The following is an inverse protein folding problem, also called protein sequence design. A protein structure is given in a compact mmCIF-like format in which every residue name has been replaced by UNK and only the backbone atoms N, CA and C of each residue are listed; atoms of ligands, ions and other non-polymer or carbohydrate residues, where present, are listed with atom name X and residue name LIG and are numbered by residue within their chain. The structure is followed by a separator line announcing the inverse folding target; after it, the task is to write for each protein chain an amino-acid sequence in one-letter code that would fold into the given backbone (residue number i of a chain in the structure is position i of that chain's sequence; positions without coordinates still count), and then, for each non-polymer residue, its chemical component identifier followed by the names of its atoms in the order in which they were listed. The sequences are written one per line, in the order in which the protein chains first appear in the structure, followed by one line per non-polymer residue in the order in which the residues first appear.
data_IF_272558066840
#
_entry.id   IF_272558066840
#
_cell.length_a   1.000
_cell.length_b   1.000
_cell.length_c   1.000
_cell.angle_alpha   90.00
_cell.angle_beta   90.00
_cell.angle_gamma   90.00
#
_symmetry.space_group_name_H-M   'P 1'
#
loop_
_entity.id
_entity.type
_entity.pdbx_description
1 polymer ?
#
# COMPACT_ATOMS: atom_id res chain seq x y z
N UNK A 1 2.15 -3.42 -22.71
CA UNK A 1 1.68 -4.42 -22.38
C UNK A 1 0.87 -4.64 -22.36
N UNK A 2 -0.85 -5.31 -22.38
CA UNK A 2 -1.82 -5.53 -21.61
C UNK A 2 -1.40 -6.20 -20.06
N UNK A 3 -1.99 -6.21 -19.19
CA UNK A 3 -2.04 -7.21 -17.91
C UNK A 3 -2.32 -8.11 -18.23
N UNK A 4 -2.78 -8.88 -19.21
CA UNK A 4 -3.34 -9.63 -19.87
C UNK A 4 -2.55 -10.63 -20.13
N UNK A 5 -1.65 -10.41 -20.55
CA UNK A 5 0.16 -10.93 -20.81
C UNK A 5 1.01 -11.43 -19.99
N UNK A 6 0.65 -10.11 -19.31
CA UNK A 6 1.39 -10.42 -17.89
C UNK A 6 0.64 -11.46 -16.66
N UNK A 7 -0.72 -11.22 -16.68
CA UNK A 7 -1.60 -13.01 -16.29
C UNK A 7 -0.85 -14.17 -17.08
N UNK A 8 -0.44 -14.17 -17.88
CA UNK A 8 -0.04 -15.34 -19.07
C UNK A 8 0.96 -16.11 -18.12
N UNK A 9 2.23 -15.42 -17.62
CA UNK A 9 3.36 -15.77 -16.89
C UNK A 9 3.14 -16.96 -15.67
N UNK A 10 1.52 -16.46 -15.27
CA UNK A 10 1.29 -16.98 -13.84
C UNK A 10 1.00 -18.49 -13.95
N UNK A 11 1.99 -19.37 -13.60
CA UNK A 11 1.43 -21.20 -13.65
C UNK A 11 0.04 -21.44 -13.21
N UNK A 12 -0.36 -21.78 -14.04
CA UNK A 12 -1.33 -22.38 -14.05
C UNK A 12 -1.29 -23.82 -12.31
N UNK A 13 -1.66 -23.86 -11.43
CA UNK A 13 -1.60 -24.83 -10.74
C UNK A 13 -2.30 -25.84 -10.51
N UNK A 14 -3.37 -25.81 -11.45
CA UNK A 14 -4.52 -26.95 -11.76
C UNK A 14 -4.18 -28.32 -11.95
N UNK A 15 -4.49 -29.25 -11.52
CA UNK A 15 -3.73 -30.51 -12.64
C UNK A 15 -5.00 -30.37 -14.08
N UNK A 16 -3.89 -30.94 -15.07
CA UNK A 16 -4.15 -30.64 -16.38
C UNK A 16 -5.93 -30.98 -16.66
N UNK A 17 -6.57 -32.41 -16.26
CA UNK A 17 -7.45 -32.95 -16.43
C UNK A 17 -8.84 -32.36 -15.76
N UNK A 18 -8.28 -30.90 -15.21
CA UNK A 18 -9.21 -30.18 -14.52
C UNK A 18 -9.19 -28.55 -15.25
N UNK A 19 -8.57 -28.53 -16.15
CA UNK A 19 -7.98 -27.26 -17.02
C UNK A 19 -9.43 -26.69 -17.70
N UNK A 20 -10.96 -27.10 -17.52
CA UNK A 20 -12.00 -26.58 -18.35
C UNK A 20 -12.11 -25.03 -18.89
N UNK A 21 -11.35 -24.11 -18.01
CA UNK A 21 -11.67 -22.52 -18.34
C UNK A 21 -9.70 -22.53 -18.39
N UNK A 22 -9.56 -21.50 -19.23
CA UNK A 22 -8.25 -21.12 -19.07
C UNK A 22 -8.13 -19.92 -17.72
N UNK A 23 -6.62 -20.23 -17.38
CA UNK A 23 -6.63 -19.50 -16.39
C UNK A 23 -6.54 -18.41 -16.26
N UNK A 24 -6.59 -17.99 -16.79
CA UNK A 24 -6.16 -16.02 -17.09
C UNK A 24 -7.75 -15.87 -17.77
N UNK A 25 -8.68 -16.10 -17.86
CA UNK A 25 -10.07 -15.93 -18.32
C UNK A 25 -10.43 -15.81 -16.68
N UNK A 26 -10.41 -16.73 -16.21
CA UNK A 26 -10.75 -16.91 -14.72
C UNK A 26 -10.56 -15.51 -13.91
N UNK A 27 -8.46 -15.08 -14.22
CA UNK A 27 -8.52 -14.30 -13.12
C UNK A 27 -8.77 -12.65 -13.72
N UNK A 28 -9.22 -12.87 -15.00
CA UNK A 28 -9.89 -11.25 -15.47
C UNK A 28 -11.51 -11.22 -14.84
N UNK A 29 -12.29 -12.15 -15.41
CA UNK A 29 -13.59 -12.05 -14.85
C UNK A 29 -13.45 -12.09 -13.01
N UNK A 30 -12.60 -12.14 -12.43
CA UNK A 30 -12.31 -12.75 -11.09
C UNK A 30 -11.94 -10.90 -10.77
N UNK A 31 -11.19 -9.86 -11.43
CA UNK A 31 -10.40 -9.14 -11.56
C UNK A 31 -11.88 -8.06 -11.28
N UNK A 32 -12.32 -8.07 -12.51
CA UNK A 32 -13.58 -7.13 -12.86
C UNK A 32 -14.45 -7.44 -12.29
N UNK A 33 -14.44 -8.34 -11.64
CA UNK A 33 -15.93 -9.15 -10.53
C UNK A 33 -15.44 -7.70 -9.41
N UNK A 34 -14.08 -8.09 -8.70
CA UNK A 34 -14.11 -7.38 -7.42
C UNK A 34 -13.53 -5.92 -8.01
N UNK A 35 -13.30 -5.38 -8.58
CA UNK A 35 -13.12 -3.82 -8.82
C UNK A 35 -14.83 -3.46 -8.95
N UNK A 36 -16.07 -4.47 -9.38
CA UNK A 36 -17.14 -4.21 -9.36
C UNK A 36 -18.07 -4.38 -7.82
N UNK A 37 -17.28 -4.41 -7.21
CA UNK A 37 -17.46 -4.75 -5.81
C UNK A 37 -18.37 -6.16 -5.48
N UNK A 38 -17.62 -7.22 -6.10
CA UNK A 38 -17.84 -8.50 -5.27
C UNK A 38 -16.91 -9.03 -4.50
N UNK A 39 -17.50 -9.91 -3.81
CA UNK A 39 -16.98 -9.54 -2.35
C UNK A 39 -16.79 -11.03 -2.03
N UNK A 40 -16.99 -12.28 -3.32
CA UNK A 40 -17.11 -13.68 -3.23
C UNK A 40 -17.04 -14.23 -4.55
N UNK A 41 -16.47 -15.70 -4.39
CA UNK A 41 -16.55 -16.23 -5.35
C UNK A 41 -18.07 -16.44 -5.96
N UNK A 42 -18.55 -16.91 -5.20
CA UNK A 42 -20.42 -16.68 -5.95
C UNK A 42 -20.46 -15.61 -6.97
N UNK A 43 -20.90 -13.98 -5.86
CA UNK A 43 -20.61 -12.95 -6.94
C UNK A 43 -20.02 -12.66 -8.09
N UNK A 44 -18.63 -13.38 -8.10
CA UNK A 44 -17.71 -13.66 -9.04
C UNK A 44 -18.19 -13.85 -10.62
N UNK A 45 -18.83 -15.40 -10.05
CA UNK A 45 -19.56 -16.56 -10.91
C UNK A 45 -20.74 -15.71 -11.43
N UNK A 46 -21.85 -14.53 -10.56
CA UNK A 46 -23.10 -14.02 -11.45
C UNK A 46 -22.26 -12.85 -11.76
N UNK A 47 -21.57 -12.27 -11.56
CA UNK A 47 -21.24 -11.16 -12.37
C UNK A 47 -20.59 -11.54 -14.12
N UNK A 48 -19.70 -12.67 -13.72
CA UNK A 48 -19.47 -13.21 -15.07
C UNK A 48 -20.74 -13.63 -15.91
N UNK A 49 -21.38 -14.19 -15.15
CA UNK A 49 -22.60 -14.66 -16.23
C UNK A 49 -23.45 -13.78 -16.81
N UNK A 50 -23.59 -12.34 -16.11
CA UNK A 50 -24.20 -11.26 -16.47
C UNK A 50 -23.68 -10.32 -17.32
N UNK A 51 -22.23 -10.45 -17.47
CA UNK A 51 -21.48 -9.54 -18.35
C UNK A 51 -21.09 -10.85 -19.78
N UNK A 52 -21.08 -12.15 -19.57
CA UNK A 52 -20.72 -13.32 -20.36
C UNK A 52 -20.25 -12.44 -21.91
N UNK A 53 -21.32 -11.98 -22.68
CA UNK A 53 -21.20 -11.47 -23.88
C UNK A 53 -19.92 -10.47 -23.74
N UNK A 54 -19.78 -9.74 -23.02
CA UNK A 54 -18.58 -8.68 -22.59
C UNK A 54 -17.60 -8.90 -22.69
N UNK A 55 -17.67 -10.12 -21.57
CA UNK A 55 -16.15 -11.18 -21.96
C UNK A 55 -15.37 -12.05 -22.84
N UNK A 56 -16.20 -12.57 -23.24
CA UNK A 56 -16.37 -13.44 -24.72
C UNK A 56 -15.25 -12.28 -25.88
N UNK A 57 -15.83 -10.48 -25.33
CA UNK A 57 -15.10 -9.70 -26.48
C UNK A 57 -13.75 -9.57 -26.32
N UNK A 58 -13.49 -10.42 -24.94
CA UNK A 58 -11.87 -9.59 -23.98
C UNK A 58 -11.04 -10.78 -23.74
N UNK A 59 -11.65 -12.24 -23.18
CA UNK A 59 -10.80 -13.51 -23.53
C UNK A 59 -11.64 -14.46 -23.93
N UNK A 60 -11.06 -15.49 -23.81
CA UNK A 60 -11.50 -16.76 -24.77
C UNK A 60 -12.11 -17.11 -23.81
N UNK A 61 -13.33 -18.03 -23.79
CA UNK A 61 -14.67 -18.68 -22.88
C UNK A 61 -14.86 -19.83 -23.38
N UNK A 62 -14.40 -20.63 -23.70
CA UNK A 62 -14.73 -21.92 -24.86
C UNK A 62 -15.39 -22.70 -23.74
N UNK A 63 -15.40 -22.83 -22.26
CA UNK A 63 -16.53 -23.40 -21.79
C UNK A 63 -17.28 -22.72 -20.92
N UNK A 64 -17.59 -20.98 -21.52
CA UNK A 64 -18.25 -20.17 -20.54
C UNK A 64 -17.84 -19.79 -18.98
N UNK A 65 -17.94 -19.52 -18.55
CA UNK A 65 -17.78 -18.49 -17.19
C UNK A 65 -17.53 -19.43 -16.08
N UNK A 66 -16.66 -19.50 -15.50
CA UNK A 66 -16.33 -20.83 -14.51
C UNK A 66 -17.54 -20.47 -13.16
N UNK A 67 -17.69 -21.33 -12.64
CA UNK A 67 -18.32 -21.83 -11.67
C UNK A 67 -17.74 -21.27 -10.05
N UNK A 68 -18.29 -20.26 -9.19
CA UNK A 68 -18.18 -20.76 -7.86
C UNK A 68 -16.76 -21.30 -7.28
N UNK A 69 -17.34 -21.89 -7.50
CA UNK A 69 -16.43 -23.87 -7.11
C UNK A 69 -14.91 -24.10 -7.85
N UNK A 70 -15.03 -23.11 -9.09
CA UNK A 70 -13.88 -23.49 -9.89
C UNK A 70 -12.81 -21.86 -9.38
N UNK A 71 -13.44 -20.47 -9.02
CA UNK A 71 -12.69 -19.50 -8.59
C UNK A 71 -12.20 -20.14 -7.59
N UNK A 72 -12.81 -20.53 -6.17
CA UNK A 72 -12.90 -20.60 -5.22
C UNK A 72 -11.16 -21.51 -5.73
N UNK A 73 -11.58 -22.90 -5.84
CA UNK A 73 -10.09 -24.14 -5.93
C UNK A 73 -9.38 -23.00 -6.95
N UNK A 74 -9.12 -22.72 -7.66
CA UNK A 74 -7.74 -21.42 -8.16
C UNK A 74 -7.38 -20.48 -7.18
N UNK A 75 -8.07 -19.90 -7.39
CA UNK A 75 -7.77 -18.77 -5.33
C UNK A 75 -7.10 -19.81 -4.43
N UNK A 76 -7.42 -21.17 -3.77
CA UNK A 76 -6.86 -21.80 -2.93
C UNK A 76 -5.27 -22.57 -3.18
N UNK A 77 -5.09 -22.28 -4.89
CA UNK A 77 -3.77 -23.04 -5.18
C UNK A 77 -2.93 -21.84 -5.63
N UNK A 78 -3.50 -21.02 -6.44
CA UNK A 78 -2.98 -19.90 -6.48
C UNK A 78 -1.94 -19.77 -5.71
N UNK A 79 -0.73 -19.15 -6.13
CA UNK A 79 0.96 -18.45 -5.57
C UNK A 79 0.58 -17.02 -5.50
N UNK A 80 -0.10 -16.34 -4.18
CA UNK A 80 0.09 -15.10 -4.29
C UNK A 80 1.48 -14.03 -4.76
N UNK A 81 2.26 -14.70 -4.71
CA UNK A 81 3.74 -13.65 -4.79
C UNK A 81 3.89 -13.83 -6.64
N UNK A 82 3.44 -14.87 -6.95
CA UNK A 82 3.09 -14.61 -8.54
C UNK A 82 2.02 -14.27 -8.94
N UNK A 83 1.17 -13.65 -8.39
CA UNK A 83 0.22 -12.91 -8.87
C UNK A 83 0.70 -11.65 -8.75
N UNK A 84 1.28 -10.78 -7.30
CA UNK A 84 1.29 -9.88 -7.46
C UNK A 84 2.94 -9.44 -8.15
N UNK A 85 3.91 -10.43 -8.30
CA UNK A 85 5.01 -10.32 -9.26
C UNK A 85 4.48 -9.49 -10.91
N UNK A 86 3.28 -10.57 -11.08
CA UNK A 86 2.64 -10.09 -12.69
C UNK A 86 1.89 -8.95 -12.41
N UNK A 87 1.29 -8.52 -11.39
CA UNK A 87 0.42 -7.38 -11.74
C UNK A 87 1.52 -5.83 -11.03
N UNK A 88 3.02 -6.39 -10.49
CA UNK A 88 4.19 -5.36 -10.41
C UNK A 88 4.60 -4.86 -11.38
N UNK A 89 5.11 -6.17 -12.04
CA UNK A 89 5.57 -6.28 -13.41
C UNK A 89 5.00 -5.35 -14.29
N UNK A 90 3.64 -5.40 -14.28
CA UNK A 90 2.70 -4.92 -15.35
C UNK A 90 2.28 -3.14 -14.90
N UNK A 91 1.89 -2.63 -13.50
CA UNK A 91 2.39 -1.67 -12.71
C UNK A 91 3.77 -1.50 -13.09
N UNK A 92 4.60 -1.11 -13.28
CA UNK A 92 6.01 -1.02 -13.76
C UNK A 92 6.12 0.00 -15.01
N UNK A 93 5.35 -0.67 -15.71
CA UNK A 93 5.51 -0.03 -17.36
C UNK A 93 4.32 0.67 -17.66
N UNK A 94 3.74 0.80 -16.57
CA UNK A 94 2.88 1.98 -16.82
C UNK A 94 2.78 3.31 -15.64
N UNK A 95 3.78 2.59 -14.77
CA UNK A 95 3.59 4.08 -13.66
C UNK A 95 4.79 4.82 -14.38
N UNK A 96 6.19 4.20 -15.31
CA UNK A 96 7.29 5.55 -15.68
C UNK A 96 7.97 6.11 -14.41
N UNK A 97 8.07 7.02 -14.13
CA UNK A 97 9.14 7.74 -13.45
C UNK A 97 8.15 7.78 -12.03
N UNK A 98 8.04 7.74 -10.93
CA UNK A 98 7.51 8.06 -9.50
C UNK A 98 8.17 9.05 -9.41
N UNK A 99 7.36 9.67 -9.09
CA UNK A 99 7.41 11.73 -8.83
C UNK A 99 6.28 11.76 -7.34
N UNK A 100 6.16 12.72 -6.53
CA UNK A 100 5.45 13.18 -5.50
C UNK A 100 5.42 12.64 -4.70
N UNK A 101 4.54 12.38 -4.00
CA UNK A 101 3.79 11.70 -2.62
C UNK A 101 4.14 10.41 -2.62
N UNK A 102 4.76 9.77 -2.04
CA UNK A 102 4.71 8.65 -1.42
C UNK A 102 4.21 8.15 -0.06
N UNK A 103 3.01 7.34 0.21
CA UNK A 103 2.68 7.39 1.46
C UNK A 103 3.07 5.42 2.18
N UNK A 104 3.52 5.50 3.15
CA UNK A 104 3.84 3.78 3.55
C UNK A 104 2.90 3.68 4.90
N UNK A 105 1.99 2.68 4.70
CA UNK A 105 1.00 2.41 5.56
C UNK A 105 1.39 1.30 5.71
N UNK A 106 0.69 0.92 6.84
CA UNK A 106 0.18 -0.45 7.64
C UNK A 106 -1.52 -0.72 7.79
N UNK A 107 -1.98 -2.05 7.09
CA UNK A 107 -3.57 -2.55 6.91
C UNK A 107 -3.63 -3.34 7.79
N UNK A 108 -4.40 -3.53 8.33
CA UNK A 108 -4.84 -5.24 8.46
C UNK A 108 -6.26 -5.64 7.81
N UNK A 109 -6.25 -6.65 7.03
CA UNK A 109 -6.75 -7.15 5.96
C UNK A 109 -8.53 -7.49 7.14
N UNK A 110 -9.50 -6.57 6.46
CA UNK A 110 -10.56 -7.55 7.56
C UNK A 110 -11.13 -8.44 7.49
N UNK A 111 -11.53 -9.59 8.30
CA UNK A 111 -11.91 -10.86 7.62
C UNK A 111 -10.54 -12.05 7.59
N UNK A 112 -9.88 -11.02 7.20
CA UNK A 112 -8.50 -12.66 7.20
C UNK A 112 -7.94 -13.80 8.21
N UNK A 113 -8.56 -13.03 9.77
CA UNK A 113 -8.30 -14.12 10.69
C UNK A 113 -9.34 -15.32 10.78
N UNK A 114 -10.20 -15.67 9.46
CA UNK A 114 -11.08 -16.46 9.51
C UNK A 114 -10.52 -18.24 9.17
N UNK A 115 -11.05 -19.46 9.55
CA UNK A 115 -10.27 -20.20 9.14
C UNK A 115 -8.98 -20.85 9.91
N UNK A 116 -8.21 -21.40 9.06
CA UNK A 116 -6.50 -21.80 9.99
C UNK A 116 -5.85 -20.40 10.12
N UNK A 117 -6.28 -19.36 9.85
CA UNK A 117 -5.53 -18.28 9.93
C UNK A 117 -5.55 -17.23 11.33
N UNK A 118 -4.57 -18.02 12.13
CA UNK A 118 -4.39 -17.65 13.64
C UNK A 118 -4.40 -16.40 13.90
N UNK A 119 -4.00 -15.84 13.03
CA UNK A 119 -3.64 -13.73 13.24
C UNK A 119 -4.24 -13.24 11.68
N UNK A 120 -4.88 -12.15 12.35
CA UNK A 120 -5.57 -11.24 10.57
C UNK A 120 -3.94 -10.94 9.91
N UNK A 121 -4.18 -11.17 8.49
CA UNK A 121 -3.35 -10.74 7.65
C UNK A 121 -2.79 -8.85 7.35
N UNK A 122 -1.89 -8.72 8.25
CA UNK A 122 -0.98 -7.21 8.23
C UNK A 122 -0.56 -6.91 6.90
N UNK A 123 -0.48 -6.38 6.23
CA UNK A 123 0.32 -5.83 4.99
C UNK A 123 0.79 -4.26 5.30
N UNK A 124 2.15 -3.89 4.97
CA UNK A 124 2.58 -2.27 4.79
C UNK A 124 2.52 -2.49 3.19
N UNK A 125 1.83 -1.08 3.03
CA UNK A 125 1.40 -0.66 1.43
C UNK A 125 2.24 0.78 0.86
N UNK A 126 3.00 0.72 -0.11
CA UNK A 126 3.64 1.83 -0.68
C UNK A 126 2.25 2.54 -1.57
N UNK A 127 1.98 3.78 -1.18
CA UNK A 127 0.76 4.26 -2.21
C UNK A 127 1.52 5.83 -2.71
N UNK A 128 1.51 5.70 -3.98
CA UNK A 128 1.96 6.99 -4.80
C UNK A 128 0.66 7.77 -4.74
N UNK A 129 0.77 9.00 -3.96
CA UNK A 129 -0.61 9.52 -3.75
C UNK A 129 -0.82 10.19 -5.04
N UNK A 130 -0.34 10.97 -5.68
CA UNK A 130 -0.52 12.21 -6.82
C UNK A 130 -0.78 10.95 -7.99
N UNK A 131 -0.04 10.03 -8.76
CA UNK A 131 -0.31 8.74 -9.57
C UNK A 131 -1.47 7.85 -9.49
N UNK A 132 -1.66 7.86 -8.11
CA UNK A 132 -2.98 6.90 -7.49
C UNK A 132 -2.61 5.25 -8.22
N UNK A 133 -1.49 5.00 -7.68
CA UNK A 133 -0.58 3.75 -8.20
C UNK A 133 0.02 2.62 -6.83
N UNK A 134 -0.05 2.03 -6.35
CA UNK A 134 0.08 1.05 -5.43
C UNK A 134 1.83 0.39 -6.13
N UNK A 135 2.66 1.11 -5.21
CA UNK A 135 4.18 1.04 -5.71
C UNK A 135 4.67 0.03 -5.48
N UNK A 136 4.03 -1.01 -4.22
CA UNK A 136 4.22 -2.54 -3.73
C UNK A 136 3.83 -2.52 -2.75
N UNK A 137 3.92 -3.66 -1.81
CA UNK A 137 3.15 -4.23 -0.61
C UNK A 137 4.20 -5.06 -0.06
N UNK A 138 3.97 -5.44 1.52
CA UNK A 138 4.81 -6.58 2.39
C UNK A 138 4.19 -6.69 3.04
N UNK A 139 3.78 -8.16 3.23
CA UNK A 139 3.38 -8.80 3.99
C UNK A 139 3.99 -8.81 5.12
N UNK A 140 3.66 -8.32 6.78
CA UNK A 140 4.11 -8.47 7.85
C UNK A 140 4.24 -9.77 8.45
N UNK A 141 5.23 -10.42 8.93
CA UNK A 141 5.37 -11.58 9.58
C UNK A 141 4.80 -11.77 10.82
N UNK A 142 4.22 -12.77 11.58
CA UNK A 142 3.04 -12.94 12.44
C UNK A 142 3.60 -12.22 13.70
N UNK A 143 5.07 -12.58 13.70
CA UNK A 143 5.60 -12.00 14.93
C UNK A 143 6.42 -10.41 15.03
N UNK A 144 5.99 -9.79 13.34
CA UNK A 144 7.28 -8.80 13.92
C UNK A 144 6.33 -7.68 13.66
N UNK A 145 6.45 -6.17 13.21
CA UNK A 145 6.05 -5.10 13.28
C UNK A 145 6.40 -4.61 11.97
N UNK A 146 5.29 -3.47 11.21
CA UNK A 146 5.57 -2.82 10.07
C UNK A 146 7.19 -2.11 10.52
N UNK A 147 7.84 -1.91 10.82
CA UNK A 147 9.49 -1.53 11.45
C UNK A 147 10.60 -2.27 10.76
N UNK A 148 9.82 -3.73 10.84
CA UNK A 148 10.82 -4.71 9.85
C UNK A 148 10.39 -4.57 8.09
N UNK A 149 9.28 -4.46 8.20
CA UNK A 149 8.61 -4.38 6.37
C UNK A 149 9.08 -3.30 5.74
N UNK A 150 9.05 -1.88 6.37
CA UNK A 150 9.25 -1.21 5.70
C UNK A 150 10.57 -0.86 5.48
N UNK A 151 11.55 -1.23 5.51
CA UNK A 151 12.56 -1.22 5.23
C UNK A 151 13.24 -2.08 3.99
N UNK A 152 12.13 -3.28 3.82
CA UNK A 152 12.38 -4.39 2.91
C UNK A 152 11.31 -3.62 1.75
N UNK A 153 10.46 -3.06 2.06
CA UNK A 153 9.75 -2.70 0.95
C UNK A 153 10.51 -0.99 0.28
N UNK A 154 11.34 -0.35 0.94
CA UNK A 154 12.14 0.78 0.60
C UNK A 154 13.02 0.15 -0.43
N UNK A 155 13.69 -0.67 -0.39
CA UNK A 155 14.81 -1.29 -0.83
C UNK A 155 14.08 -1.64 -2.39
N UNK A 156 13.32 -1.83 -2.57
CA UNK A 156 12.41 -2.71 -4.08
C UNK A 156 12.01 -0.94 -4.32
N UNK A 157 11.72 0.02 -4.19
CA UNK A 157 11.30 0.87 -4.70
C UNK A 157 12.47 2.37 -5.38
N UNK A 158 12.11 2.85 -6.19
CA UNK A 158 12.96 3.76 -6.77
C UNK A 158 12.43 4.94 -6.67
N UNK A 159 12.89 5.73 -5.15
CA UNK A 159 12.27 6.75 -5.06
C UNK A 159 13.00 8.59 -5.03
N UNK A 160 13.74 8.75 -5.86
CA UNK A 160 14.54 9.53 -5.47
C UNK A 160 13.98 10.63 -6.34
N UNK A 161 13.59 11.73 -5.86
CA UNK A 161 13.40 12.88 -5.76
C UNK A 161 11.25 13.19 -5.49
N UNK A 162 11.51 11.33 -4.68
CA UNK A 162 9.33 12.04 -3.94
C UNK A 162 9.97 12.19 -2.88
N UNK A 163 8.75 12.57 -2.12
CA UNK A 163 8.47 12.93 -0.51
C UNK A 163 7.80 11.30 0.37
N UNK A 164 8.41 10.91 1.35
CA UNK A 164 8.03 9.54 1.50
C UNK A 164 7.46 9.80 3.00
N UNK A 165 6.12 9.38 3.03
CA UNK A 165 5.04 9.80 4.23
C UNK A 165 5.30 8.19 4.81
N UNK A 166 5.62 8.98 6.40
CA UNK A 166 5.01 7.45 7.13
C UNK A 166 4.93 8.39 8.28
N UNK A 167 3.74 6.78 8.74
CA UNK A 167 3.32 7.00 10.04
C UNK A 167 4.11 6.91 11.37
N UNK A 168 3.20 7.16 12.55
CA UNK A 168 4.35 7.47 13.96
C UNK A 168 5.55 6.29 14.43
N UNK A 169 4.74 5.04 13.85
CA UNK A 169 5.43 3.34 14.10
C UNK A 169 6.81 3.42 13.21
N UNK A 170 6.97 4.31 11.59
CA UNK A 170 7.64 4.29 11.17
C UNK A 170 8.98 5.03 11.02
N UNK A 171 8.62 5.77 12.48
CA UNK A 171 9.41 7.13 12.76
C UNK A 171 11.22 6.43 13.45
N UNK A 172 11.80 6.10 12.69
CA UNK A 172 13.17 5.34 13.00
C UNK A 172 14.21 6.09 12.09
N UNK A 173 15.34 5.83 12.82
CA UNK A 173 16.68 6.23 12.40
C UNK A 173 17.42 5.56 11.32
N UNK A 174 17.03 4.69 11.25
CA UNK A 174 17.58 3.64 10.57
C UNK A 174 16.43 4.07 8.77
N UNK A 175 15.31 3.95 9.61
CA UNK A 175 14.49 4.45 8.18
C UNK A 175 14.38 5.64 7.52
N UNK A 176 15.02 6.69 8.30
CA UNK A 176 14.99 8.12 8.19
C UNK A 176 16.48 7.85 7.03
N UNK A 177 17.80 6.97 7.66
CA UNK A 177 18.62 7.32 6.70
C UNK A 177 18.76 6.83 5.71
N UNK A 178 17.80 5.29 5.58
CA UNK A 178 18.08 4.45 4.37
C UNK A 178 16.96 5.44 2.95
N UNK A 179 16.04 6.11 3.51
CA UNK A 179 15.55 7.28 2.90
C UNK A 179 16.46 8.41 2.22
N UNK A 180 17.14 8.55 2.80
CA UNK A 180 18.12 10.05 2.63
C UNK A 180 19.34 9.24 1.35
N UNK A 181 19.52 7.91 1.77
CA UNK A 181 20.38 7.18 1.00
C UNK A 181 19.59 7.04 -0.45
N UNK A 182 18.82 6.60 -0.23
CA UNK A 182 18.16 6.45 -1.95
C UNK A 182 17.89 8.01 -2.58
N UNK A 183 17.97 8.90 -1.99
CA UNK A 183 17.73 10.48 -2.53
C UNK A 183 16.36 10.53 -2.31
N UNK A 184 15.40 10.12 -1.42
CA UNK A 184 14.39 10.63 -1.35
C UNK A 184 14.27 11.47 0.30
N UNK A 185 13.02 12.41 0.07
CA UNK A 185 12.80 13.43 1.08
C UNK A 185 11.72 12.91 1.60
N UNK A 186 11.59 13.35 3.44
CA UNK A 186 10.47 12.74 3.85
C UNK A 186 9.65 13.06 4.87
N UNK A 187 8.91 13.10 5.46
CA UNK A 187 7.87 13.44 6.24
C UNK A 187 7.14 12.48 7.29
N UNK A 188 8.36 12.35 8.67
CA UNK A 188 7.39 11.44 9.62
C UNK A 188 6.91 11.90 10.50
N UNK A 189 5.74 10.76 11.08
CA UNK A 189 4.81 11.52 12.20
C UNK A 189 6.56 11.42 13.56
N UNK A 190 6.45 12.06 14.45
CA UNK A 190 6.41 11.97 15.61
C UNK A 190 5.66 12.18 16.62
N UNK A 191 5.67 11.13 17.83
CA UNK A 191 4.92 10.53 18.77
C UNK A 191 5.00 10.04 20.20
N UNK A 192 4.95 9.66 21.21
CA UNK A 192 5.39 8.89 22.47
C UNK A 192 6.27 7.55 21.97
N UNK A 193 6.12 7.46 20.67
CA UNK A 193 7.37 6.08 20.71
C UNK A 193 8.64 6.60 20.47
N UNK A 194 8.96 8.13 20.70
CA UNK A 194 10.21 8.72 20.55
C UNK A 194 10.33 10.13 21.55
N UNK A 195 9.85 9.35 23.17
CA UNK A 195 9.47 10.19 24.11
C UNK A 195 10.20 11.61 24.16
N UNK A 196 11.24 10.90 24.10
CA UNK A 196 12.88 11.74 24.04
C UNK A 196 12.61 13.55 23.33
N UNK A 197 12.55 12.87 22.52
CA UNK A 197 12.46 13.55 21.08
C UNK A 197 11.35 14.29 20.87
N UNK A 198 9.72 13.98 21.44
CA UNK A 198 8.88 14.59 21.31
C UNK A 198 8.50 15.38 22.29
N UNK A 199 8.87 14.84 23.17
CA UNK A 199 8.75 15.90 24.51
C UNK A 199 9.84 17.55 24.32
N UNK A 200 10.95 17.39 23.43
CA UNK A 200 12.10 18.66 23.14
C UNK A 200 11.36 19.12 22.17
N UNK A 201 11.01 18.67 20.66
CA UNK A 201 9.90 19.05 20.36
C UNK A 201 8.56 20.01 20.23
N UNK A 202 7.91 19.14 21.30
CA UNK A 202 6.90 19.72 21.86
C UNK A 202 6.85 20.96 22.88
N UNK A 203 8.18 21.15 23.53
CA UNK A 203 8.84 22.40 24.46
C UNK A 203 9.19 23.22 23.26
N UNK A 204 10.00 23.40 22.27
CA UNK A 204 10.31 24.01 20.88
C UNK A 204 9.02 24.83 21.15
N UNK A 205 7.73 24.25 20.15
CA UNK A 205 6.59 24.52 19.74
C UNK A 205 5.54 25.32 20.85
N UNK A 206 5.19 24.95 22.20
CA UNK A 206 4.66 25.33 22.86
C UNK A 206 5.44 26.38 24.35
N UNK A 207 6.72 26.68 23.86
CA UNK A 207 7.06 27.78 24.74
C UNK A 207 6.27 29.11 24.77
N UNK A 208 6.12 30.17 25.31
CA UNK A 208 5.62 31.26 25.47
C UNK A 208 6.06 32.37 24.52
N UNK A 209 5.26 33.32 23.82
CA UNK A 209 5.79 33.79 22.59
C UNK A 209 5.79 33.45 21.44
N UNK A 210 6.04 31.61 20.92
CA UNK A 210 6.09 31.18 19.91
C UNK A 210 5.25 31.52 19.01
N UNK A 211 4.03 32.11 19.37
CA UNK A 211 3.17 32.71 18.33
C UNK A 211 3.92 33.65 17.34
N UNK A 212 4.35 34.27 18.11
CA UNK A 212 5.04 35.43 17.32
C UNK A 212 6.35 35.60 16.82
N UNK A 213 6.97 34.68 17.17
CA UNK A 213 8.03 34.20 16.91
C UNK A 213 7.84 33.34 15.48
N UNK A 214 6.82 32.75 15.41
CA UNK A 214 6.66 31.93 13.88
C UNK A 214 5.74 32.67 12.86
N UNK A 215 5.22 33.47 13.25
CA UNK A 215 4.36 34.11 12.70
C UNK A 215 4.56 34.17 11.13
N UNK A 216 5.65 34.74 10.59
CA UNK A 216 6.23 34.51 9.21
C UNK A 216 6.40 33.32 8.65
N UNK A 217 6.63 32.29 9.63
CA UNK A 217 6.61 30.56 9.07
C UNK A 217 5.30 29.79 9.53
N UNK A 218 4.40 30.34 10.14
CA UNK A 218 2.93 29.39 10.07
C UNK A 218 1.99 29.57 8.91
N UNK A 219 1.71 28.63 8.39
CA UNK A 219 0.75 28.19 7.86
C UNK A 219 -0.33 27.38 8.43
N UNK A 220 -1.37 27.85 8.03
CA UNK A 220 -2.57 27.45 8.74
C UNK A 220 -3.76 27.41 7.79
N UNK A 221 -4.31 25.91 7.64
CA UNK A 221 -5.37 25.33 6.50
C UNK A 221 -6.28 25.01 8.33
N UNK A 222 -7.93 25.00 7.47
CA UNK A 222 -9.01 24.68 8.09
C UNK A 222 -9.55 23.41 7.01
N UNK A 223 -9.89 22.29 7.34
CA UNK A 223 -10.53 21.77 6.43
C UNK A 223 -11.79 20.71 6.98
N UNK A 224 -12.80 20.56 6.80
CA UNK A 224 -14.58 19.73 6.73
C UNK A 224 -14.09 18.93 5.90
N UNK A 225 -14.44 17.86 6.61
CA UNK A 225 -14.20 15.91 6.00
C UNK A 225 -14.55 15.15 6.61
N UNK A 226 -15.46 14.18 6.20
CA UNK A 226 -15.90 13.23 7.10
C UNK A 226 -16.55 13.29 8.50
N UNK A 227 -17.27 14.38 8.30
CA UNK A 227 -17.66 15.04 9.71
C UNK A 227 -17.55 15.26 11.07
N UNK A 228 -16.22 15.45 10.64
CA UNK A 228 -14.70 15.97 11.14
C UNK A 228 -14.43 17.72 10.66
N UNK A 229 -14.19 18.52 11.24
CA UNK A 229 -13.39 19.86 11.38
C UNK A 229 -12.04 19.75 11.74
N UNK A 230 -11.50 20.09 10.52
CA UNK A 230 -9.42 19.80 11.16
C UNK A 230 -9.27 21.01 10.96
N UNK A 231 -8.27 21.43 12.33
CA UNK A 231 -7.51 22.77 11.87
C UNK A 231 -5.78 22.27 11.96
N UNK A 232 -5.22 22.61 10.99
CA UNK A 232 -3.63 21.95 10.64
C UNK A 232 -2.94 23.19 10.61
N UNK A 233 -2.24 23.24 11.18
CA UNK A 233 -0.76 24.41 11.67
C UNK A 233 0.47 23.62 11.35
N UNK A 234 0.82 24.63 10.46
CA UNK A 234 2.64 24.25 9.65
C UNK A 234 3.45 25.07 10.08
N UNK A 235 4.32 25.14 11.25
CA UNK A 235 5.52 25.69 11.18
C UNK A 235 6.75 25.89 11.07
N UNK A 236 7.51 26.26 10.54
CA UNK A 236 8.94 26.30 10.34
C UNK A 236 10.03 26.78 10.25
N UNK A 237 11.17 25.76 11.54
CA UNK A 237 12.18 25.99 12.28
C UNK A 237 13.50 25.54 11.86
N UNK A 238 14.28 26.66 11.78
CA UNK A 238 15.88 26.12 11.99
C UNK A 238 15.93 24.49 12.64
N UNK A 239 16.45 23.65 12.30
CA UNK A 239 16.72 22.73 13.55
C UNK A 239 17.71 23.22 15.37
N UNK A 240 16.66 23.13 16.01
CA UNK A 240 17.01 23.90 17.43
C UNK A 240 18.18 22.65 17.80
N UNK A 241 19.56 23.65 19.10
CA UNK A 241 20.83 23.25 19.05
C UNK A 241 20.32 21.85 20.32
N UNK A 242 19.01 22.01 21.03
CA UNK A 242 18.45 20.99 22.07
C UNK A 242 18.08 19.40 21.36
N UNK A 243 17.75 19.63 19.81
CA UNK A 243 17.18 18.61 19.43
C UNK A 243 18.65 17.87 18.34
N UNK A 244 19.59 19.15 18.24
CA UNK A 244 20.90 18.23 18.05
C UNK A 244 21.23 17.45 19.05
N UNK A 245 21.40 17.71 19.96
CA UNK A 245 21.80 16.75 21.15
C UNK A 245 21.01 15.77 21.57
N UNK A 246 19.51 15.69 21.10
CA UNK A 246 18.35 14.51 21.49
C UNK A 246 18.74 13.84 20.90
N UNK A 247 19.46 14.32 19.33
CA UNK A 247 19.49 12.82 18.19
C UNK A 247 20.50 12.22 18.30
N UNK A 248 21.47 13.19 18.92
CA UNK A 248 23.28 12.01 19.13
C UNK A 248 22.80 11.15 20.35
N UNK A 249 21.64 10.63 21.43
CA UNK A 249 21.86 9.95 22.37
C UNK A 249 20.40 8.84 21.68
#
# INVERSE_FOLDING_TARGET
MSLLQYLQNIPDPRVQRTRRHELQSILVVALCATIAGADNCVEMAEFGQQHQDWFERLVPLPSGIASHDTFARVFRLLDANELELACQQWLAQVAGRVHGTVAIDGKSVRGSSKGDARRPLHMVSAWAADMGLLLGQCKVDGKSNEITAIPKLLRLLHLQGCIVTIDAIGCQKSIAQQLHEHGADYVLSLKGNQRHMHQVVQKHFEVQGSQERFDENTYTESCSGHGRQELRSYRLSPVPEALQRAAAH
#
